data_IF_596798187382
#
_entry.id   IF_596798187382
#
_cell.length_a   1.000
_cell.length_b   1.000
_cell.length_c   1.000
_cell.angle_alpha   90.00
_cell.angle_beta   90.00
_cell.angle_gamma   90.00
#
_symmetry.space_group_name_H-M   'P 1'
#
loop_
_entity.id
_entity.type
_entity.pdbx_description
1 polymer ?
#
# COMPACT_ATOMS: atom_id res chain seq x y z
N UNK A 1 12.82 8.81 -12.22
CA UNK A 1 14.21 8.55 -11.72
C UNK A 1 14.52 7.30 -11.28
N UNK A 2 15.65 6.37 -11.55
CA UNK A 2 15.35 4.93 -11.77
C UNK A 2 17.10 5.20 -10.86
N UNK A 3 16.72 4.17 -9.41
CA UNK A 3 17.67 3.79 -8.60
C UNK A 3 18.09 2.70 -8.71
N UNK A 4 19.14 2.31 -8.85
CA UNK A 4 20.41 0.85 -9.02
C UNK A 4 20.31 0.33 -7.39
N UNK A 5 20.12 -0.75 -6.87
CA UNK A 5 20.25 -1.48 -5.92
C UNK A 5 20.90 -2.81 -6.05
N UNK A 6 21.55 -3.12 -5.32
CA UNK A 6 22.42 -4.30 -5.54
C UNK A 6 21.94 -5.17 -3.65
N UNK A 7 21.29 -6.69 -4.27
CA UNK A 7 20.87 -7.28 -2.86
C UNK A 7 21.12 -8.68 -3.02
N UNK A 8 21.79 -8.94 -2.31
CA UNK A 8 22.20 -10.61 -1.99
C UNK A 8 21.12 -11.45 -2.06
N UNK A 9 21.12 -12.26 -2.40
CA UNK A 9 19.72 -13.72 -2.73
C UNK A 9 20.23 -15.34 -2.01
N UNK A 10 19.99 -15.50 -0.94
CA UNK A 10 20.18 -16.88 -0.83
C UNK A 10 20.23 -17.61 -2.13
N UNK A 11 21.30 -18.68 -2.31
CA UNK A 11 21.53 -19.46 -3.97
C UNK A 11 20.18 -20.16 -4.34
N UNK A 12 19.26 -20.81 -2.86
CA UNK A 12 17.89 -21.39 -3.70
C UNK A 12 16.57 -20.47 -4.04
N UNK A 13 16.88 -19.61 -3.57
CA UNK A 13 15.67 -17.95 -4.07
C UNK A 13 16.71 -17.78 -5.49
N UNK A 14 17.62 -17.40 -5.31
CA UNK A 14 17.58 -17.21 -6.93
C UNK A 14 17.57 -18.41 -7.98
N UNK A 15 18.18 -19.39 -7.83
CA UNK A 15 17.12 -20.34 -8.47
C UNK A 15 16.04 -20.67 -8.59
N UNK A 16 15.30 -20.61 -7.82
CA UNK A 16 13.79 -20.17 -8.06
C UNK A 16 12.90 -19.48 -8.67
N UNK A 17 14.04 -18.20 -8.63
CA UNK A 17 13.35 -17.16 -9.50
C UNK A 17 14.02 -17.05 -10.87
N UNK A 18 15.37 -18.03 -11.10
CA UNK A 18 15.65 -18.50 -12.58
C UNK A 18 14.52 -19.23 -13.47
N UNK A 19 13.91 -20.23 -12.64
CA UNK A 19 13.03 -21.06 -12.73
C UNK A 19 11.71 -20.34 -13.11
N UNK A 20 10.98 -19.47 -12.27
CA UNK A 20 10.09 -18.94 -12.61
C UNK A 20 10.14 -17.66 -13.93
N UNK A 21 11.32 -17.31 -13.35
CA UNK A 21 11.76 -16.01 -15.05
C UNK A 21 11.51 -17.20 -16.43
N UNK A 22 12.21 -18.10 -16.27
CA UNK A 22 12.20 -19.12 -17.96
C UNK A 22 10.34 -19.50 -18.01
N UNK A 23 9.94 -20.21 -16.98
CA UNK A 23 8.48 -20.35 -16.79
C UNK A 23 7.26 -19.15 -17.63
N UNK A 24 8.29 -18.09 -17.26
CA UNK A 24 6.95 -16.93 -17.12
C UNK A 24 7.46 -16.46 -18.83
N UNK A 25 8.67 -16.62 -19.59
CA UNK A 25 9.41 -15.97 -20.15
C UNK A 25 9.54 -14.58 -20.35
N UNK A 26 10.25 -14.25 -19.11
CA UNK A 26 10.47 -12.85 -17.99
C UNK A 26 11.85 -12.85 -17.39
N UNK A 27 12.49 -11.58 -17.59
CA UNK A 27 13.80 -11.87 -16.82
C UNK A 27 13.49 -11.42 -15.48
N UNK A 28 14.59 -11.94 -14.51
CA UNK A 28 14.10 -11.67 -13.19
C UNK A 28 14.20 -10.80 -12.91
N UNK A 29 15.10 -9.43 -13.55
CA UNK A 29 14.78 -8.30 -12.85
C UNK A 29 13.06 -7.70 -12.93
N UNK A 30 12.73 -7.80 -14.11
CA UNK A 30 11.23 -7.48 -14.18
C UNK A 30 10.14 -8.96 -13.22
N UNK A 31 10.63 -10.02 -12.56
CA UNK A 31 9.73 -10.13 -11.96
C UNK A 31 10.09 -9.85 -10.69
N UNK A 32 11.33 -9.59 -9.99
CA UNK A 32 11.90 -8.51 -8.74
C UNK A 32 11.08 -7.12 -8.60
N UNK A 33 11.00 -6.48 -10.13
CA UNK A 33 10.39 -5.10 -10.07
C UNK A 33 8.71 -5.33 -9.81
N UNK A 34 8.35 -6.40 -10.82
CA UNK A 34 6.54 -6.82 -10.67
C UNK A 34 6.35 -7.03 -8.90
N UNK A 35 7.23 -8.31 -8.32
CA UNK A 35 7.23 -8.64 -7.11
C UNK A 35 6.88 -7.31 -5.79
N UNK A 36 7.95 -6.17 -6.36
CA UNK A 36 8.35 -5.26 -4.88
C UNK A 36 6.97 -4.07 -5.09
N UNK A 37 6.86 -4.14 -6.42
CA UNK A 37 5.93 -3.29 -6.80
C UNK A 37 4.54 -3.80 -6.33
N UNK A 38 3.84 -5.01 -6.42
CA UNK A 38 2.58 -5.75 -5.69
C UNK A 38 2.83 -5.98 -4.17
N UNK A 39 4.04 -6.05 -3.57
CA UNK A 39 4.05 -5.92 -2.27
C UNK A 39 3.64 -4.28 -1.39
N UNK A 40 4.18 -3.31 -2.03
CA UNK A 40 4.17 -2.42 -1.74
C UNK A 40 2.30 -1.51 -1.86
N UNK A 41 1.78 -2.13 -3.41
CA UNK A 41 0.56 -1.95 -3.39
C UNK A 41 -0.03 -2.35 -1.81
N UNK A 42 0.23 -4.03 -1.91
CA UNK A 42 -0.56 -4.66 -0.65
C UNK A 42 -0.42 -3.75 0.26
N UNK A 43 0.66 -3.35 1.03
CA UNK A 43 0.69 -2.59 2.12
C UNK A 43 0.05 -1.02 2.21
N UNK A 44 -0.21 -0.52 1.23
CA UNK A 44 -0.82 0.71 1.03
C UNK A 44 -1.96 0.31 1.15
N UNK A 45 -3.20 -0.60 0.28
CA UNK A 45 -4.01 -1.62 0.70
C UNK A 45 -4.91 -1.52 2.22
N UNK A 46 -3.98 -2.20 3.06
CA UNK A 46 -3.65 -2.39 4.15
C UNK A 46 -3.99 -1.56 5.17
N UNK A 47 -2.87 -0.44 5.24
CA UNK A 47 -2.51 0.89 5.77
C UNK A 47 -4.10 1.49 5.84
N UNK A 48 -4.68 1.73 4.13
CA UNK A 48 -5.95 2.55 4.01
C UNK A 48 -7.35 1.15 4.63
N UNK A 49 -7.15 0.03 4.86
CA UNK A 49 -8.16 -0.49 5.32
C UNK A 49 -8.07 -0.58 6.92
N UNK A 50 -7.27 -0.39 7.62
CA UNK A 50 -6.81 0.03 9.09
C UNK A 50 -6.79 1.27 9.65
N UNK A 51 -6.82 2.09 8.50
CA UNK A 51 -7.17 3.43 9.08
C UNK A 51 -8.50 3.68 8.89
N UNK A 52 -9.25 2.91 7.93
CA UNK A 52 -10.89 2.84 8.02
C UNK A 52 -11.31 2.44 8.67
N UNK A 53 -10.86 1.23 9.47
CA UNK A 53 -11.69 0.27 10.80
C UNK A 53 -11.33 1.66 12.29
N UNK A 54 -10.31 2.25 12.24
CA UNK A 54 -9.78 3.21 13.05
C UNK A 54 -10.88 4.26 13.04
N UNK A 55 -10.78 4.58 11.93
CA UNK A 55 -11.85 5.72 11.70
C UNK A 55 -13.37 5.32 12.05
N UNK A 56 -14.11 4.11 11.65
CA UNK A 56 -15.33 3.53 11.53
C UNK A 56 -15.71 3.12 13.46
N UNK A 57 -14.39 2.49 14.21
CA UNK A 57 -14.42 2.47 15.32
C UNK A 57 -14.80 3.55 16.20
N UNK A 58 -14.86 4.95 15.79
CA UNK A 58 -15.11 6.14 16.49
C UNK A 58 -16.19 7.09 15.80
N UNK A 59 -16.85 6.66 15.41
CA UNK A 59 -18.26 7.07 14.34
C UNK A 59 -19.17 6.89 15.65
N UNK A 60 -19.93 7.96 15.81
CA UNK A 60 -21.33 7.74 16.34
C UNK A 60 -20.86 8.05 18.02
N UNK A 61 -19.48 7.61 18.30
CA UNK A 61 -18.94 8.16 19.88
C UNK A 61 -19.12 9.71 20.50
N UNK A 62 -19.06 10.07 19.41
CA UNK A 62 -19.46 12.07 19.35
C UNK A 62 -20.14 12.30 19.10
N UNK A 63 -20.80 13.52 19.97
CA UNK A 63 -22.01 14.08 19.56
C UNK A 63 -21.89 15.32 18.56
N UNK A 64 -22.36 15.36 17.47
CA UNK A 64 -22.26 16.04 16.26
C UNK A 64 -23.33 16.66 16.06
N UNK A 65 -23.03 17.68 14.87
CA UNK A 65 -24.68 18.93 14.17
C UNK A 65 -24.70 17.90 13.02
N UNK A 66 -26.24 17.67 12.62
CA UNK A 66 -26.10 17.11 11.60
C UNK A 66 -26.05 17.25 10.59
N UNK A 67 -25.58 18.79 10.41
CA UNK A 67 -24.91 19.54 8.92
C UNK A 67 -23.34 19.58 9.29
N UNK A 68 -23.26 19.18 9.92
CA UNK A 68 -21.50 19.07 10.39
C UNK A 68 -21.15 18.97 8.92
N UNK A 69 -21.03 17.63 8.43
CA UNK A 69 -20.39 16.82 7.48
C UNK A 69 -20.60 17.53 6.39
N UNK A 70 -22.07 18.56 5.87
CA UNK A 70 -22.22 19.26 5.07
C UNK A 70 -21.19 20.94 4.83
N UNK A 71 -21.59 21.37 5.98
CA UNK A 71 -20.66 22.65 6.74
C UNK A 71 -19.40 23.08 6.79
N UNK A 72 -18.56 21.30 7.06
CA UNK A 72 -17.94 21.61 7.54
C UNK A 72 -16.52 22.74 7.41
N UNK A 73 -16.55 23.21 6.10
CA UNK A 73 -15.50 24.73 6.17
C UNK A 73 -16.32 25.98 6.80
N UNK A 74 -17.43 26.02 7.00
CA UNK A 74 -18.06 27.16 7.85
C UNK A 74 -17.67 26.59 9.17
N UNK A 75 -17.61 25.90 9.77
CA UNK A 75 -17.31 24.90 11.14
C UNK A 75 -15.80 25.24 11.47
N UNK A 76 -14.88 25.36 10.31
CA UNK A 76 -13.51 25.37 10.37
C UNK A 76 -13.29 26.82 10.72
N UNK A 77 -13.98 27.72 9.58
CA UNK A 77 -13.32 29.23 9.87
C UNK A 77 -13.62 30.34 11.43
N UNK A 78 -14.71 29.32 12.24
CA UNK A 78 -14.50 30.15 13.64
C UNK A 78 -13.86 29.87 14.07
N UNK A 79 -12.61 30.59 13.87
CA UNK A 79 -11.52 31.37 15.16
C UNK A 79 -12.24 32.25 16.26
#
# INVERSE_FOLDING_TARGET
MSTRTEIELPLEQWQQLQQLAKRRERSVEQLIAEAVAYWLQQQAIEAWEARKQRALSVVGRFPAEPDLAQKHDEYLEVE
#
